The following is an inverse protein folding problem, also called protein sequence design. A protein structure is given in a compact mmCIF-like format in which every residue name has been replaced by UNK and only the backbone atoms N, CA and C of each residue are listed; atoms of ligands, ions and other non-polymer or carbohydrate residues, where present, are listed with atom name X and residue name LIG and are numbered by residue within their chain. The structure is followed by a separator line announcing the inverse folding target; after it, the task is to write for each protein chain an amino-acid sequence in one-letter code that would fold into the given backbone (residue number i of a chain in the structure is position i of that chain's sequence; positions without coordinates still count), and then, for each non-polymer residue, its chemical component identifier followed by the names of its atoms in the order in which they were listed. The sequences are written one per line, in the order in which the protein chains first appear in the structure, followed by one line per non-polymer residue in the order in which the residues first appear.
data_IF_317023957797
#
_entry.id   IF_317023957797
#
_cell.length_a   1.000
_cell.length_b   1.000
_cell.length_c   1.000
_cell.angle_alpha   90.00
_cell.angle_beta   90.00
_cell.angle_gamma   90.00
#
_symmetry.space_group_name_H-M   'P 1'
#
loop_
_entity.id
_entity.type
_entity.pdbx_description
1 polymer ?
#
# COMPACT_ATOMS: atom_id res chain seq x y z
N UNK A 1 42.32 18.23 18.38
CA UNK A 1 40.17 18.12 18.39
C UNK A 1 40.01 18.60 17.37
N UNK A 2 39.86 19.70 16.58
CA UNK A 2 39.06 19.95 15.64
C UNK A 2 39.55 18.97 14.58
N UNK A 3 40.43 18.24 14.27
CA UNK A 3 40.81 17.17 13.35
C UNK A 3 39.74 15.95 13.41
N UNK A 4 40.16 15.18 14.70
CA UNK A 4 38.54 14.59 15.01
C UNK A 4 37.51 14.65 14.94
N UNK A 5 37.14 15.64 15.25
CA UNK A 5 35.95 16.10 15.25
C UNK A 5 35.02 15.83 13.82
N UNK A 6 35.79 16.95 12.91
CA UNK A 6 35.94 16.28 11.39
C UNK A 6 35.72 14.76 10.68
N UNK A 7 37.11 14.60 11.39
CA UNK A 7 37.70 13.01 10.77
C UNK A 7 35.24 12.06 11.31
N UNK A 8 35.12 12.54 12.54
CA UNK A 8 33.71 11.41 12.78
C UNK A 8 32.79 11.83 12.03
N UNK A 9 33.01 13.50 11.84
CA UNK A 9 31.49 14.07 10.77
C UNK A 9 31.50 13.69 9.37
N UNK A 10 32.79 13.26 8.85
CA UNK A 10 32.60 12.82 7.47
C UNK A 10 32.57 11.46 7.64
N UNK A 11 32.83 10.23 8.73
CA UNK A 11 32.79 8.79 8.58
C UNK A 11 30.77 8.84 8.71
N UNK A 12 30.21 9.69 9.80
CA UNK A 12 28.91 9.93 9.81
C UNK A 12 28.40 10.48 9.32
N UNK A 13 28.32 10.93 7.75
CA UNK A 13 28.00 11.63 6.72
C UNK A 13 28.02 10.71 5.84
N UNK A 14 29.14 10.06 5.29
CA UNK A 14 29.49 8.75 4.71
C UNK A 14 28.39 7.87 4.60
N UNK A 15 28.57 7.27 5.95
CA UNK A 15 27.36 6.35 6.53
C UNK A 15 25.64 7.02 5.83
N UNK A 16 25.44 8.29 6.66
CA UNK A 16 24.24 8.68 6.24
C UNK A 16 23.97 8.24 4.56
N UNK A 17 24.61 9.06 4.13
CA UNK A 17 24.68 8.87 2.54
C UNK A 17 24.55 7.72 1.87
N UNK A 18 25.18 6.22 2.30
CA UNK A 18 24.90 4.87 2.13
C UNK A 18 23.39 4.47 2.87
N UNK A 19 22.71 4.76 3.48
CA UNK A 19 21.53 4.70 4.44
C UNK A 19 20.58 4.98 3.75
N UNK A 20 21.15 6.73 3.32
CA UNK A 20 19.99 6.67 2.62
C UNK A 20 19.95 6.54 1.17
N UNK A 21 20.92 5.77 0.60
CA UNK A 21 20.86 5.42 -0.96
C UNK A 21 20.03 4.07 -0.55
N UNK A 22 20.25 3.25 0.45
CA UNK A 22 19.58 1.84 0.62
C UNK A 22 17.69 2.28 0.90
N UNK A 23 17.58 3.70 1.56
CA UNK A 23 16.53 3.92 2.32
C UNK A 23 15.72 4.06 1.17
N UNK A 24 16.37 5.28 -0.23
CA UNK A 24 15.73 5.28 -1.23
C UNK A 24 15.70 4.26 -2.18
N UNK A 25 16.43 3.08 -2.68
CA UNK A 25 16.50 1.78 -2.97
C UNK A 25 14.63 1.16 -2.31
N UNK A 26 14.97 1.11 -1.29
CA UNK A 26 14.06 0.61 -0.29
C UNK A 26 12.52 0.73 -1.14
N UNK A 27 12.27 2.62 -0.63
CA UNK A 27 11.39 3.65 -1.04
C UNK A 27 10.55 2.72 -2.51
N UNK A 28 11.63 3.17 -3.37
CA UNK A 28 10.77 2.31 -4.55
C UNK A 28 10.80 1.47 -5.11
N UNK A 29 11.14 0.05 -4.13
CA UNK A 29 10.34 -1.14 -3.77
C UNK A 29 9.00 -0.95 -3.17
N UNK A 30 8.43 -0.53 -2.56
CA UNK A 30 7.61 0.01 -1.54
C UNK A 30 6.60 0.49 -2.24
N UNK A 31 6.78 1.86 -2.55
CA UNK A 31 5.98 2.61 -3.36
C UNK A 31 5.78 2.74 -4.83
N UNK A 32 6.72 2.27 -5.87
CA UNK A 32 6.66 1.99 -6.95
C UNK A 32 6.01 0.35 -7.43
N UNK A 33 6.69 -0.41 -7.08
CA UNK A 33 6.13 -2.04 -6.68
C UNK A 33 5.04 -2.72 -6.31
N UNK A 34 5.02 -2.53 -4.29
CA UNK A 34 3.82 -2.92 -3.55
C UNK A 34 2.90 -2.33 -3.62
N UNK A 35 3.09 -0.74 -3.85
CA UNK A 35 1.85 -0.09 -3.18
C UNK A 35 1.77 1.30 -4.31
N UNK A 36 1.19 0.75 -5.91
CA UNK A 36 1.30 1.48 -7.08
C UNK A 36 0.30 2.81 -6.87
N UNK A 37 0.34 3.76 -7.49
CA UNK A 37 -1.24 4.90 -7.64
C UNK A 37 -0.89 5.25 -6.02
N UNK A 38 0.09 5.73 -5.25
CA UNK A 38 -0.54 6.50 -4.17
C UNK A 38 -1.21 5.37 -3.09
N UNK A 39 -1.25 3.92 -3.05
CA UNK A 39 -2.20 3.12 -2.06
C UNK A 39 -1.76 3.08 -0.74
N UNK A 40 -0.16 3.65 -0.88
CA UNK A 40 0.48 3.88 0.56
C UNK A 40 -0.14 4.43 1.51
N UNK A 41 -0.66 5.19 1.11
CA UNK A 41 -1.20 6.56 1.58
C UNK A 41 -2.74 6.52 2.92
N UNK A 42 -3.65 5.69 1.75
CA UNK A 42 -4.72 5.15 2.15
C UNK A 42 -4.76 3.10 3.11
N UNK A 43 -3.64 3.10 2.36
CA UNK A 43 -3.26 1.39 3.42
C UNK A 43 -2.39 1.74 4.51
N UNK A 44 -2.08 2.67 5.15
CA UNK A 44 -1.45 2.72 6.24
C UNK A 44 -0.11 2.54 5.95
N UNK A 45 0.52 1.60 4.72
CA UNK A 45 1.86 1.20 4.02
C UNK A 45 2.97 2.78 4.80
N UNK A 46 2.38 3.93 4.51
CA UNK A 46 3.44 4.99 4.07
C UNK A 46 4.15 5.16 5.91
N UNK A 47 3.25 4.64 6.56
CA UNK A 47 3.55 5.09 8.09
C UNK A 47 4.58 4.22 8.95
N UNK A 48 4.25 2.90 8.30
CA UNK A 48 4.67 1.84 8.36
C UNK A 48 6.68 1.78 7.97
N UNK A 49 6.52 2.10 7.01
CA UNK A 49 7.86 2.58 5.83
C UNK A 49 8.28 3.99 6.59
N UNK A 50 8.08 5.27 6.50
CA UNK A 50 8.89 6.34 7.10
C UNK A 50 9.21 5.64 8.79
N UNK A 51 8.22 5.07 9.31
CA UNK A 51 9.32 4.76 10.51
C UNK A 51 10.44 4.08 11.04
N UNK A 52 10.29 3.52 9.81
CA UNK A 52 12.04 2.32 9.70
C UNK A 52 13.04 3.52 9.02
N UNK A 53 12.35 4.08 8.24
CA UNK A 53 13.16 5.23 7.90
C UNK A 53 14.56 6.21 8.31
N UNK A 54 13.28 6.27 9.32
CA UNK A 54 12.92 7.33 10.22
C UNK A 54 14.17 7.06 10.98
N UNK A 55 14.03 5.76 11.91
CA UNK A 55 15.06 5.06 12.85
C UNK A 55 16.39 4.72 12.20
N UNK A 56 16.76 3.99 10.70
CA UNK A 56 18.08 3.74 9.65
C UNK A 56 18.57 5.11 9.75
N UNK A 57 17.97 6.33 9.37
CA UNK A 57 18.83 7.67 8.90
C UNK A 57 19.21 8.37 10.28
N UNK A 58 18.61 8.31 10.94
CA UNK A 58 19.13 8.91 12.03
C UNK A 58 20.68 7.71 13.31
N UNK A 59 19.67 6.56 13.60
CA UNK A 59 21.12 5.63 13.76
C UNK A 59 22.19 5.51 13.28
N UNK A 60 22.15 5.48 12.73
CA UNK A 60 23.43 4.97 11.45
C UNK A 60 24.15 5.99 11.36
N UNK A 61 23.78 7.38 11.11
CA UNK A 61 24.73 8.23 11.51
C UNK A 61 25.51 8.65 13.18
N UNK A 62 24.66 8.51 13.54
CA UNK A 62 24.78 8.77 15.00
C UNK A 62 25.62 7.88 15.81
N UNK A 63 25.61 6.24 14.88
CA UNK A 63 26.11 5.09 15.36
C UNK A 63 27.81 5.61 15.07
N UNK A 64 27.78 6.34 14.14
CA UNK A 64 28.98 6.44 13.46
C UNK A 64 29.80 7.61 13.85
N UNK A 65 29.15 8.09 14.74
CA UNK A 65 29.96 9.15 15.44
C UNK A 65 30.84 8.55 16.56
N UNK A 66 30.43 7.71 17.03
CA UNK A 66 30.22 6.95 18.72
C UNK A 66 31.84 5.82 18.48
N UNK A 67 31.09 4.97 17.40
CA UNK A 67 32.21 4.20 17.06
C UNK A 67 33.52 4.56 15.90
N UNK A 68 33.34 5.60 15.34
CA UNK A 68 34.74 5.85 14.39
C UNK A 68 35.52 6.45 15.46
N UNK A 69 36.81 6.15 15.37
CA UNK A 69 38.15 6.25 15.97
C UNK A 69 39.29 5.79 15.05
N UNK A 70 39.65 7.35 14.71
CA UNK A 70 41.09 7.18 13.97
C UNK A 70 41.80 6.35 14.45
N UNK A 71 42.31 6.36 15.69
CA UNK A 71 43.52 5.39 16.42
C UNK A 71 43.27 4.29 16.03
N UNK A 72 41.82 3.25 15.80
CA UNK A 72 41.40 1.89 15.59
C UNK A 72 42.20 1.33 14.60
N UNK A 73 42.86 0.48 14.36
CA UNK A 73 43.07 -0.32 13.11
C UNK A 73 41.98 -0.72 12.33
N UNK A 74 42.44 -0.91 11.05
CA UNK A 74 41.38 -0.77 9.69
C UNK A 74 40.37 -1.67 10.10
N UNK A 75 41.02 -3.33 10.60
CA UNK A 75 40.44 -4.32 10.95
C UNK A 75 39.21 -4.25 11.81
N UNK A 76 39.99 -3.56 12.95
CA UNK A 76 38.40 -3.08 14.29
C UNK A 76 37.43 -2.41 13.44
N UNK A 77 37.45 -1.39 12.85
CA UNK A 77 36.67 -0.37 12.26
C UNK A 77 35.74 -1.16 11.22
N UNK A 78 36.31 -1.86 10.61
CA UNK A 78 35.81 -2.81 9.66
C UNK A 78 34.51 -3.91 10.66
N UNK A 79 35.05 -4.79 11.51
CA UNK A 79 34.03 -5.18 12.26
C UNK A 79 33.34 -4.90 13.20
N UNK A 80 33.44 -3.42 13.45
CA UNK A 80 32.30 -2.90 14.16
C UNK A 80 31.20 -2.14 13.48
N UNK A 81 31.79 -1.89 12.11
CA UNK A 81 30.29 -1.37 10.86
C UNK A 81 30.10 -2.45 10.26
N UNK A 82 30.25 -3.48 10.36
CA UNK A 82 29.95 -4.70 9.92
C UNK A 82 28.81 -5.22 10.88
N UNK A 83 29.17 -5.81 12.04
CA UNK A 83 28.25 -5.80 13.20
C UNK A 83 27.00 -4.56 13.23
N UNK A 84 27.27 -3.35 12.90
CA UNK A 84 26.01 -2.27 12.91
C UNK A 84 25.38 -1.95 11.32
N UNK A 85 25.84 -2.73 10.23
CA UNK A 85 25.59 -2.95 8.89
C UNK A 85 24.81 -4.09 9.25
N UNK A 86 24.77 -5.46 9.96
CA UNK A 86 23.69 -6.45 9.94
C UNK A 86 22.95 -5.94 11.01
N UNK A 87 22.75 -5.26 12.00
CA UNK A 87 21.45 -5.06 13.03
C UNK A 87 20.49 -4.15 12.09
N UNK A 88 21.35 -3.29 11.04
CA UNK A 88 20.42 -2.56 10.53
C UNK A 88 20.06 -3.14 9.27
N UNK A 89 20.59 -3.91 8.66
CA UNK A 89 19.85 -4.51 7.80
C UNK A 89 18.88 -5.72 7.94
N UNK A 90 19.20 -6.70 9.07
CA UNK A 90 18.05 -7.33 9.91
C UNK A 90 16.84 -6.42 10.16
N UNK A 91 16.87 -5.08 10.40
CA UNK A 91 15.76 -3.72 10.85
C UNK A 91 14.94 -3.50 9.49
N UNK A 92 15.87 -3.37 8.66
CA UNK A 92 15.37 -3.27 7.59
C UNK A 92 14.13 -4.17 7.19
N UNK A 93 15.08 -5.34 6.91
CA UNK A 93 14.41 -6.57 6.35
C UNK A 93 12.93 -6.92 7.05
N UNK A 94 12.84 -6.79 8.37
CA UNK A 94 11.82 -6.86 9.36
C UNK A 94 10.39 -5.72 8.85
N UNK A 95 10.97 -4.55 8.66
CA UNK A 95 10.39 -3.67 7.98
C UNK A 95 9.66 -3.81 6.80
N UNK A 96 10.23 -3.89 5.72
CA UNK A 96 10.37 -4.67 4.70
C UNK A 96 8.97 -6.13 4.52
N UNK A 97 9.00 -6.58 5.24
CA UNK A 97 8.23 -8.26 5.68
C UNK A 97 7.05 -7.72 6.19
N UNK A 98 7.20 -6.77 6.86
CA UNK A 98 5.91 -6.25 7.47
C UNK A 98 5.31 -5.49 6.38
N UNK A 99 5.81 -4.89 5.54
CA UNK A 99 5.06 -3.91 4.52
C UNK A 99 4.76 -4.15 3.68
N UNK A 100 5.13 -5.89 3.46
CA UNK A 100 5.18 -6.76 1.88
C UNK A 100 3.89 -7.73 2.70
N UNK A 101 3.57 -8.37 3.72
CA UNK A 101 2.46 -8.67 4.01
C UNK A 101 1.14 -8.18 3.96
N UNK A 102 1.52 -6.65 4.49
CA UNK A 102 0.71 -5.52 4.30
C UNK A 102 -0.50 -4.99 2.63
N UNK A 103 0.71 -5.24 1.76
CA UNK A 103 0.59 -4.91 0.56
C UNK A 103 -0.51 -5.04 -0.09
N UNK A 104 -1.32 -4.14 -1.00
CA UNK A 104 -2.38 -4.58 -1.56
C UNK A 104 -1.86 -5.96 -2.39
N UNK A 105 -3.04 -6.84 -2.42
CA UNK A 105 -2.88 -8.02 -3.73
C UNK A 105 -4.20 -7.77 -5.07
N UNK A 106 -5.12 -7.50 -4.33
CA UNK A 106 -6.08 -7.28 -4.67
C UNK A 106 -7.50 -5.98 -5.58
N UNK A 107 -7.51 -5.45 -5.98
CA UNK A 107 -8.82 -4.59 -6.18
C UNK A 107 -10.28 -5.42 -6.53
N UNK A 108 -10.95 -5.63 -5.70
CA UNK A 108 -11.61 -6.52 -6.08
C UNK A 108 -13.11 -5.45 -6.46
N UNK A 109 -13.78 -5.86 -7.41
CA UNK A 109 -14.90 -5.32 -7.75
C UNK A 109 -16.51 -6.12 -7.28
N UNK A 110 -17.01 -4.98 -6.19
CA UNK A 110 -18.23 -6.38 -6.15
C UNK A 110 -19.32 -5.37 -6.58
N UNK A 111 -20.09 -5.19 -7.23
CA UNK A 111 -21.41 -4.69 -7.94
C UNK A 111 -21.27 -3.06 -8.51
N UNK A 112 -21.19 -2.55 -7.37
CA UNK A 112 -21.02 -0.85 -7.25
C UNK A 112 -19.83 -0.65 -6.40
N UNK A 113 -19.07 -1.35 -6.19
CA UNK A 113 -17.65 -0.58 -5.04
C UNK A 113 -16.67 -1.67 -5.04
N UNK A 114 -15.31 -0.96 -5.20
CA UNK A 114 -14.05 -1.87 -5.35
C UNK A 114 -13.66 -1.78 -3.74
N UNK A 115 -13.09 -3.24 -2.99
CA UNK A 115 -12.66 -3.81 -2.18
C UNK A 115 -11.29 -3.93 -2.29
N UNK A 116 -10.20 -3.27 -1.35
CA UNK A 116 -8.84 -2.90 -1.33
C UNK A 116 -8.43 -4.26 -0.42
N UNK A 117 -8.31 -5.19 -1.30
CA UNK A 117 -7.49 -6.58 -0.41
C UNK A 117 -6.04 -6.44 -0.07
N UNK A 118 -5.45 -6.46 1.34
CA UNK A 118 -3.91 -6.82 1.43
C UNK A 118 -3.72 -8.21 1.94
N UNK A 119 -2.57 -8.80 1.70
CA UNK A 119 -1.92 -10.03 1.51
C UNK A 119 -2.22 -10.76 2.81
N UNK A 120 -2.29 -9.92 4.22
CA UNK A 120 -2.33 -10.53 5.45
C UNK A 120 -4.20 -10.41 5.64
N UNK A 121 -5.10 -9.98 4.91
CA UNK A 121 -6.73 -10.52 5.07
C UNK A 121 -7.34 -11.61 4.37
N UNK A 122 -6.17 -12.35 3.46
CA UNK A 122 -6.52 -13.55 2.70
C UNK A 122 -5.91 -14.62 3.55
N UNK A 123 -6.88 -15.45 3.71
CA UNK A 123 -6.26 -16.59 4.49
C UNK A 123 -5.73 -17.59 3.45
N UNK A 124 -4.83 -18.79 4.02
CA UNK A 124 -4.58 -19.43 3.11
C UNK A 124 -4.91 -20.70 2.76
N UNK A 125 -5.95 -21.01 3.41
CA UNK A 125 -7.01 -22.43 3.08
C UNK A 125 -7.90 -21.72 1.85
N UNK A 126 -8.59 -20.15 2.10
CA UNK A 126 -9.21 -20.21 0.97
C UNK A 126 -8.88 -19.69 -0.56
N UNK A 127 -7.41 -19.05 -0.62
CA UNK A 127 -6.04 -19.00 -1.20
C UNK A 127 -6.20 -20.29 -2.05
N UNK A 128 -5.64 -21.37 -1.32
CA UNK A 128 -5.62 -22.94 -2.15
C UNK A 128 -6.68 -23.17 -2.70
N UNK A 129 -8.27 -23.05 -2.11
CA UNK A 129 -9.38 -23.32 -2.93
C UNK A 129 -9.92 -22.44 -4.39
N UNK A 130 -8.81 -21.66 -4.21
CA UNK A 130 -9.01 -20.82 -5.81
C UNK A 130 -8.52 -21.57 -6.52
N UNK A 131 -9.12 -21.08 -8.36
CA UNK A 131 -8.22 -21.92 -9.81
C UNK A 131 -7.03 -20.86 -9.80
N UNK A 132 -6.33 -22.14 -11.05
CA UNK A 132 -4.81 -21.74 -10.40
C UNK A 132 -4.41 -20.03 -10.75
N UNK A 133 -5.05 -19.51 -11.44
CA UNK A 133 -4.76 -18.14 -11.61
C UNK A 133 -5.11 -17.16 -10.51
N UNK A 134 -5.71 -17.95 -9.55
CA UNK A 134 -5.59 -16.70 -8.17
C UNK A 134 -5.44 -18.09 -6.71
N UNK A 135 -4.77 -19.18 -6.92
CA UNK A 135 -4.12 -19.75 -5.98
C UNK A 135 -3.19 -19.65 -5.27
N UNK A 136 -2.35 -18.03 -5.82
CA UNK A 136 -1.19 -17.67 -5.13
C UNK A 136 -1.32 -15.80 -5.22
N UNK A 137 -0.94 -15.48 -4.02
CA UNK A 137 -1.15 -13.86 -3.99
C UNK A 137 -0.52 -12.97 -5.25
N UNK A 138 -0.38 -12.41 -5.94
CA UNK A 138 -0.17 -11.56 -6.79
C UNK A 138 1.00 -10.65 -6.36
N UNK A 139 2.01 -10.38 -6.66
CA UNK A 139 3.50 -9.88 -6.05
C UNK A 139 2.89 -7.92 -5.94
N UNK A 140 2.12 -7.69 -7.11
CA UNK A 140 1.70 -6.30 -7.64
C UNK A 140 0.37 -5.97 -7.61
N UNK A 141 -1.07 -5.44 -7.37
CA UNK A 141 -2.07 -5.67 -6.99
C UNK A 141 -2.76 -5.77 -8.31
N UNK A 142 -4.09 -6.71 -8.29
CA UNK A 142 -4.25 -7.01 -9.55
C UNK A 142 -6.08 -6.47 -9.31
N UNK A 143 -6.22 -6.02 -10.43
CA UNK A 143 -7.65 -6.05 -10.15
C UNK A 143 -8.86 -7.22 -10.77
N UNK A 144 -10.03 -7.44 -9.90
CA UNK A 144 -10.41 -9.13 -10.33
C UNK A 144 -11.96 -8.72 -9.80
N UNK A 145 -13.27 -9.32 -10.60
CA UNK A 145 -14.08 -9.22 -10.65
C UNK A 145 -14.97 -10.28 -9.48
N UNK A 146 -15.73 -10.49 -9.09
CA UNK A 146 -16.73 -11.59 -8.60
C UNK A 146 -17.45 -12.01 -9.19
N UNK A 147 -17.29 -13.23 -9.29
CA UNK A 147 -19.02 -14.51 -9.44
C UNK A 147 -19.45 -14.97 -8.24
N UNK A 148 -20.81 -14.59 -8.07
CA UNK A 148 -21.78 -14.59 -7.35
C UNK A 148 -22.25 -16.69 -7.19
N UNK A 149 -21.76 -17.49 -6.06
CA UNK A 149 -21.71 -18.70 -6.37
C UNK A 149 -23.37 -19.45 -6.91
N UNK A 150 -23.46 -19.65 -7.86
CA UNK A 150 -24.19 -20.47 -8.41
C UNK A 150 -25.18 -21.74 -7.54
N UNK A 151 -24.48 -22.07 -6.91
CA UNK A 151 -25.34 -23.42 -6.24
C UNK A 151 -26.26 -22.79 -4.96
N UNK A 152 -26.91 -23.19 -4.35
CA UNK A 152 -28.02 -22.45 -3.21
C UNK A 152 -27.55 -22.56 -1.89
N UNK A 153 -26.82 -24.23 -1.82
CA UNK A 153 -25.91 -24.91 -0.67
C UNK A 153 -24.80 -23.25 -0.14
N UNK A 154 -23.58 -23.06 -1.35
CA UNK A 154 -23.07 -22.43 -1.48
C UNK A 154 -23.04 -20.87 -1.18
N UNK A 155 -24.05 -20.47 -1.68
CA UNK A 155 -25.00 -19.18 -1.36
C UNK A 155 -25.26 -18.67 0.51
N UNK A 156 -26.11 -20.32 0.69
CA UNK A 156 -26.50 -19.59 1.93
C UNK A 156 -25.13 -20.10 2.99
N UNK A 157 -24.34 -20.76 2.34
CA UNK A 157 -22.52 -20.55 3.49
C UNK A 157 -22.34 -19.58 3.36
N UNK A 158 -22.30 -18.57 2.16
CA UNK A 158 -21.72 -17.45 1.94
C UNK A 158 -22.12 -16.45 2.62
N UNK A 159 -23.77 -16.42 3.00
CA UNK A 159 -24.44 -15.48 3.42
C UNK A 159 -23.95 -15.48 5.37
N UNK A 160 -23.81 -16.67 5.68
CA UNK A 160 -23.54 -17.04 6.72
C UNK A 160 -22.03 -16.62 7.15
N UNK A 161 -21.30 -16.54 6.02
CA UNK A 161 -19.56 -16.44 6.26
C UNK A 161 -19.86 -14.69 6.51
N UNK A 162 -20.66 -14.02 5.76
CA UNK A 162 -20.84 -12.89 5.77
C UNK A 162 -21.50 -12.30 6.87
N UNK A 163 -22.25 -13.24 7.48
CA UNK A 163 -22.87 -12.55 8.70
C UNK A 163 -21.43 -12.59 9.85
N UNK A 164 -20.89 -13.36 9.31
CA UNK A 164 -19.25 -13.56 10.78
C UNK A 164 -18.47 -12.76 10.40
N UNK A 165 -18.54 -11.50 9.76
CA UNK A 165 -17.40 -10.71 8.94
C UNK A 165 -16.63 -11.09 7.58
N UNK A 166 -16.96 -12.45 7.06
CA UNK A 166 -16.15 -12.67 5.76
C UNK A 166 -17.18 -12.60 4.64
N UNK A 167 -17.18 -11.83 3.91
CA UNK A 167 -17.46 -11.61 2.76
C UNK A 167 -16.93 -11.91 1.43
N UNK A 168 -17.60 -12.38 0.19
CA UNK A 168 -17.06 -12.80 -0.49
C UNK A 168 -15.64 -12.44 -1.36
N UNK A 169 -15.11 -10.90 -1.20
CA UNK A 169 -13.93 -10.35 -1.17
C UNK A 169 -13.40 -11.02 -0.65
N UNK A 170 -12.78 -11.93 0.24
CA UNK A 170 -12.12 -12.89 0.86
C UNK A 170 -12.01 -14.22 0.43
N UNK A 171 -12.90 -14.49 -0.57
CA UNK A 171 -12.69 -15.88 -0.74
C UNK A 171 -12.24 -15.73 -2.59
N UNK A 172 -11.21 -16.20 -2.71
CA UNK A 172 -10.22 -16.22 -4.39
C UNK A 172 -11.08 -16.78 -5.02
N UNK A 173 -11.22 -18.33 -4.61
CA UNK A 173 -12.12 -18.85 -5.42
C UNK A 173 -13.23 -18.14 -6.64
N UNK A 174 -13.79 -16.79 -5.88
CA UNK A 174 -14.88 -16.22 -6.83
C UNK A 174 -14.50 -15.22 -7.34
N UNK A 175 -13.04 -15.08 -7.60
CA UNK A 175 -12.96 -13.90 -8.66
C UNK A 175 -12.34 -14.85 -9.79
N UNK A 176 -12.77 -13.74 -10.66
CA UNK A 176 -12.44 -13.65 -12.29
C UNK A 176 -11.74 -12.61 -12.65
N UNK A 177 -11.61 -13.05 -13.74
CA UNK A 177 -11.57 -11.27 -14.79
C UNK A 177 -12.42 -11.04 -14.76
N UNK A 178 -12.17 -9.04 -14.64
CA UNK A 178 -13.32 -8.46 -15.56
C UNK A 178 -13.83 -8.29 -16.62
N UNK A 179 -14.98 -7.99 -17.11
CA UNK A 179 -15.31 -7.95 -18.61
C UNK A 179 -15.11 -6.59 -18.86
N UNK A 180 -14.91 -6.50 -20.03
CA UNK A 180 -14.74 -4.70 -20.62
C UNK A 180 -15.82 -4.03 -20.26
N UNK A 181 -15.55 -2.68 -19.20
CA UNK A 181 -16.80 -1.81 -19.27
C UNK A 181 -17.51 -2.02 -18.31
N UNK A 182 -17.24 -3.45 -17.46
CA UNK A 182 -17.87 -4.03 -16.31
C UNK A 182 -17.86 -3.33 -15.12
N UNK A 183 -16.76 -2.88 -14.59
CA UNK A 183 -16.26 -1.28 -13.22
C UNK A 183 -17.26 -0.31 -13.96
N UNK A 184 -16.97 0.19 -15.02
CA UNK A 184 -17.41 1.11 -15.48
C UNK A 184 -18.72 1.33 -15.63
N UNK A 185 -19.29 0.26 -15.60
CA UNK A 185 -21.04 0.24 -15.64
C UNK A 185 -21.50 0.16 -14.06
N UNK A 186 -20.85 -0.18 -13.29
CA UNK A 186 -21.15 0.01 -11.50
C UNK A 186 -20.73 1.32 -10.92
N UNK A 187 -20.35 2.35 -11.82
CA UNK A 187 -19.59 3.41 -11.33
C UNK A 187 -20.61 4.54 -11.40
N UNK A 188 -20.71 5.18 -10.35
CA UNK A 188 -21.68 6.38 -10.22
C UNK A 188 -21.31 7.65 -11.18
N UNK A 189 -22.30 8.50 -11.31
CA UNK A 189 -22.40 9.78 -11.89
C UNK A 189 -21.10 10.72 -11.01
N UNK A 190 -20.16 11.62 -11.74
CA UNK A 190 -19.50 12.51 -10.85
C UNK A 190 -20.45 13.72 -10.33
N UNK A 191 -21.74 14.27 -10.94
CA UNK A 191 -22.80 14.84 -9.83
C UNK A 191 -23.07 14.39 -8.87
N UNK A 192 -23.73 12.87 -8.46
CA UNK A 192 -23.59 12.83 -7.11
C UNK A 192 -22.37 12.73 -6.21
N UNK A 193 -21.06 12.71 -6.66
CA UNK A 193 -19.87 13.02 -5.52
C UNK A 193 -20.04 14.69 -5.16
N UNK A 194 -20.62 15.51 -6.14
CA UNK A 194 -20.39 17.06 -6.34
C UNK A 194 -21.56 17.34 -5.30
N UNK A 195 -22.67 16.84 -5.31
CA UNK A 195 -23.71 16.59 -4.56
C UNK A 195 -23.05 16.04 -2.94
N UNK A 196 -22.69 14.83 -2.82
CA UNK A 196 -22.28 15.00 -1.55
C UNK A 196 -21.22 16.02 -1.11
N UNK A 197 -20.14 16.30 -1.79
CA UNK A 197 -19.51 17.33 -1.29
C UNK A 197 -20.22 18.91 -1.16
N UNK A 198 -21.09 18.76 -1.62
CA UNK A 198 -21.64 19.96 -1.28
C UNK A 198 -22.31 20.10 0.36
N UNK A 199 -23.21 18.91 0.28
CA UNK A 199 -24.16 18.42 1.31
C UNK A 199 -23.23 18.54 2.80
N UNK A 200 -21.57 18.12 2.89
CA UNK A 200 -21.06 18.46 3.81
C UNK A 200 -19.99 19.57 3.72
N UNK A 201 -20.06 20.51 2.99
CA UNK A 201 -19.75 22.25 2.88
C UNK A 201 -17.65 21.53 2.29
N UNK A 202 -17.68 20.59 1.54
CA UNK A 202 -16.21 20.10 1.43
C UNK A 202 -15.92 20.43 -0.10
N UNK A 203 -16.45 21.15 -1.43
CA UNK A 203 -16.69 21.46 -2.26
C UNK A 203 -15.34 22.22 -2.62
N UNK A 204 -15.25 23.16 -1.82
CA UNK A 204 -13.68 24.05 -1.89
C UNK A 204 -12.76 23.21 -1.82
N UNK A 205 -12.19 21.91 -0.93
CA UNK A 205 -11.56 21.29 -0.84
C UNK A 205 -11.05 20.42 -1.76
N UNK A 206 -12.05 19.60 -2.41
CA UNK A 206 -12.00 18.49 -3.40
C UNK A 206 -12.03 19.06 -4.83
N UNK A 207 -12.79 20.14 -5.23
CA UNK A 207 -13.19 20.57 -6.13
C UNK A 207 -11.99 20.65 -7.00
N UNK A 208 -10.63 21.51 -6.92
CA UNK A 208 -9.81 21.52 -7.95
C UNK A 208 -9.01 20.29 -8.34
N UNK A 209 -9.65 19.09 -7.37
CA UNK A 209 -8.95 18.14 -7.85
C UNK A 209 -9.68 16.92 -8.96
N UNK A 210 -11.34 17.32 -9.10
CA UNK A 210 -12.49 17.03 -9.26
C UNK A 210 -12.32 17.21 -10.88
N UNK A 211 -12.46 16.47 -11.70
CA UNK A 211 -13.11 17.00 -13.25
C UNK A 211 -14.15 17.48 -13.32
N UNK A 212 -14.94 18.22 -14.08
CA UNK A 212 -16.54 19.17 -14.16
C UNK A 212 -17.13 17.25 -13.97
N UNK A 213 -18.51 17.71 -13.31
CA UNK A 213 -19.28 16.52 -12.69
C UNK A 213 -19.68 15.52 -14.05
N UNK A 214 -19.97 16.21 -15.00
CA UNK A 214 -20.40 15.74 -16.57
C UNK A 214 -19.32 14.56 -16.96
N UNK A 215 -17.84 14.84 -17.11
CA UNK A 215 -16.70 14.30 -17.78
C UNK A 215 -16.02 13.52 -16.82
N UNK A 216 -16.68 13.10 -15.36
CA UNK A 216 -16.08 11.40 -14.78
C UNK A 216 -17.33 10.60 -14.37
N UNK A 217 -16.77 9.55 -13.92
CA UNK A 217 -17.27 8.75 -12.86
C UNK A 217 -16.54 8.28 -12.16
N UNK A 218 -17.06 7.85 -10.94
CA UNK A 218 -16.26 7.19 -9.43
C UNK A 218 -16.60 6.16 -8.86
N UNK A 219 -16.00 5.27 -8.01
CA UNK A 219 -16.48 4.24 -7.15
C UNK A 219 -15.70 4.61 -5.42
N UNK A 220 -17.18 4.38 -4.77
CA UNK A 220 -16.31 3.89 -3.55
C UNK A 220 -15.60 2.81 -3.53
N UNK A 221 -13.86 3.03 -2.51
CA UNK A 221 -12.94 2.13 -2.33
C UNK A 221 -12.84 1.61 -1.16
N UNK A 222 -13.30 0.46 -0.78
CA UNK A 222 -13.25 0.22 0.86
C UNK A 222 -11.87 -0.70 1.17
N UNK A 223 -11.04 -0.25 2.03
CA UNK A 223 -9.73 -1.21 2.43
C UNK A 223 -9.95 -1.11 3.94
N UNK A 224 -8.88 -1.51 4.50
CA UNK A 224 -9.21 -1.86 5.97
C UNK A 224 -8.77 -0.70 6.68
N UNK A 225 -8.86 0.15 6.26
CA UNK A 225 -8.63 1.26 7.68
C UNK A 225 -9.70 2.79 6.80
N UNK A 226 -10.92 2.39 6.07
CA UNK A 226 -11.20 3.36 5.71
C UNK A 226 -12.19 3.20 4.35
N UNK A 227 -13.17 4.35 4.00
CA UNK A 227 -13.22 4.29 2.60
C UNK A 227 -12.68 5.87 2.24
N UNK A 228 -11.95 5.34 0.52
CA UNK A 228 -11.87 6.88 -0.43
C UNK A 228 -12.91 6.51 -1.20
N UNK A 229 -12.10 7.01 -2.77
CA UNK A 229 -12.67 7.35 -3.72
C UNK A 229 -11.89 7.15 -4.76
N UNK A 230 -12.35 6.26 -6.02
CA UNK A 230 -11.42 6.05 -7.15
C UNK A 230 -12.59 7.09 -8.55
N UNK A 231 -11.92 7.90 -8.71
CA UNK A 231 -11.84 8.73 -10.11
C UNK A 231 -11.78 8.41 -11.34
N UNK A 232 -12.61 8.42 -12.46
CA UNK A 232 -12.62 8.14 -13.82
C UNK A 232 -12.32 9.02 -14.58
N UNK A 233 -11.81 9.60 -14.89
CA UNK A 233 -11.70 11.02 -16.20
C UNK A 233 -12.16 10.28 -17.25
N UNK A 234 -13.36 11.11 -18.26
CA UNK A 234 -13.77 10.29 -19.36
C UNK A 234 -14.21 9.05 -19.36
N UNK A 235 -14.80 8.76 -18.06
CA UNK A 235 -15.23 7.39 -18.40
C UNK A 235 -14.08 6.40 -18.19
N UNK A 236 -12.90 6.50 -18.06
CA UNK A 236 -11.24 5.33 -18.47
C UNK A 236 -11.01 4.92 -17.29
N UNK A 237 -10.72 3.76 -16.86
CA UNK A 237 -9.72 3.23 -16.03
C UNK A 237 -8.20 3.53 -16.35
N UNK A 238 -7.84 3.72 -17.31
CA UNK A 238 -6.27 4.44 -17.33
C UNK A 238 -6.13 5.49 -17.13
N UNK A 239 -7.20 6.45 -17.21
CA UNK A 239 -7.10 7.91 -16.29
C UNK A 239 -7.23 7.97 -14.47
N UNK A 240 -7.59 7.01 -14.34
CA UNK A 240 -7.93 6.24 -12.91
C UNK A 240 -7.16 7.14 -11.51
N UNK A 241 -7.74 7.49 -10.87
CA UNK A 241 -6.51 8.09 -9.85
C UNK A 241 -7.47 8.07 -8.45
N UNK A 242 -6.72 7.81 -7.54
CA UNK A 242 -7.52 8.14 -5.58
C UNK A 242 -7.54 9.33 -5.07
N UNK A 243 -8.87 9.74 -4.10
CA UNK A 243 -8.74 10.99 -4.05
C UNK A 243 -9.25 10.47 -2.53
N UNK A 244 -8.98 11.22 -1.63
CA UNK A 244 -9.09 10.89 -0.01
C UNK A 244 -10.14 11.45 0.79
N UNK A 245 -11.25 11.12 -0.27
CA UNK A 245 -12.59 11.55 0.52
C UNK A 245 -13.39 10.04 0.95
N UNK A 246 -14.18 10.07 2.11
CA UNK A 246 -14.91 9.29 2.36
C UNK A 246 -16.03 9.56 1.93
N UNK A 247 -16.82 9.00 1.03
CA UNK A 247 -18.40 9.25 0.56
C UNK A 247 -19.51 8.89 1.48
N UNK A 248 -19.09 8.01 2.21
CA UNK A 248 -20.09 7.60 3.65
C UNK A 248 -20.07 8.20 4.95
N UNK A 249 -19.29 9.43 5.48
CA UNK A 249 -19.25 9.31 6.60
C UNK A 249 -19.95 10.52 7.14
#
# INVERSE_FOLDING_TARGET
MKSLVLAKLKAAAVHGLITALVAALSAVLVFYYWYPSGLAAHMGGSNLYLLVVAVELSLGPLISLVIFNPGKSFRHLRRDYCIVALIQFSALAYGLHSTFVSRPVYQVFVIDQLLMISAIELDEEDVSEASSDFDHLPWRVKRVCVEQPADPEEKSDLIFSALAGKDVEFFPKYYRECEEGEVLAGAYPGERLYEALRARGLEGEFAPQLPPPASFSWLPVKGRFGYWVQIYPGGSLESGYYLDFNPFS
#
